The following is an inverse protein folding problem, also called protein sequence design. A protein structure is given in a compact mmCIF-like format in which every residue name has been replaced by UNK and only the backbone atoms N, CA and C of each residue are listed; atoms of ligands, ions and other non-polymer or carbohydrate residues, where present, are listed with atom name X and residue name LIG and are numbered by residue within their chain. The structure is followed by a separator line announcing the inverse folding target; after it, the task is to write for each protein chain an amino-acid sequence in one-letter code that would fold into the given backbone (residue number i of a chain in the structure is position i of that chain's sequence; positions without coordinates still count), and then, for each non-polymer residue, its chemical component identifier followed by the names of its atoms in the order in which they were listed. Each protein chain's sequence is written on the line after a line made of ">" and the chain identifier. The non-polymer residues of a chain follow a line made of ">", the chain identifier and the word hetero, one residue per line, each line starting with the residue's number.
data_IF_128040258467
#
_entry.id   IF_128040258467
#
_cell.length_a   1.000
_cell.length_b   1.000
_cell.length_c   1.000
_cell.angle_alpha   90.00
_cell.angle_beta   90.00
_cell.angle_gamma   90.00
#
_symmetry.space_group_name_H-M   'P 1'
#
loop_
_entity.id
_entity.type
_entity.pdbx_description
1 polymer ?
#
# COMPACT_ATOMS: atom_id res chain seq x y z
N UNK A 1 -15.64 -7.08 23.96
CA UNK A 1 -14.57 -7.46 23.63
C UNK A 1 -13.97 -7.12 22.28
N UNK A 2 -12.66 -6.77 21.76
CA UNK A 2 -11.92 -6.32 21.21
C UNK A 2 -12.74 -6.49 19.78
N UNK A 3 -12.76 -5.46 19.16
CA UNK A 3 -13.20 -5.69 17.50
C UNK A 3 -12.24 -5.98 16.54
N UNK A 4 -10.88 -5.70 16.61
CA UNK A 4 -9.88 -5.93 16.03
C UNK A 4 -9.04 -6.40 17.05
N UNK A 5 -8.10 -7.74 16.31
CA UNK A 5 -6.93 -8.55 16.75
C UNK A 5 -5.94 -8.53 15.84
N UNK A 6 -4.61 -8.11 16.80
CA UNK A 6 -3.23 -7.94 16.23
C UNK A 6 -2.90 -9.06 16.59
N UNK A 7 -1.89 -9.68 15.86
CA UNK A 7 -0.99 -10.92 16.24
C UNK A 7 0.49 -10.56 15.63
N UNK A 8 1.38 -11.40 15.81
CA UNK A 8 2.88 -11.29 15.38
C UNK A 8 3.86 -12.09 15.86
N UNK A 9 4.55 -12.82 14.90
CA UNK A 9 5.80 -13.57 14.96
C UNK A 9 7.40 -13.13 14.27
N UNK A 10 7.74 -13.72 15.18
CA UNK A 10 9.37 -13.42 14.37
C UNK A 10 10.22 -15.02 13.96
N UNK A 11 9.16 -15.86 14.24
CA UNK A 11 9.43 -17.11 13.71
C UNK A 11 9.77 -17.30 12.24
N UNK A 12 11.34 -18.62 11.94
CA UNK A 12 12.05 -18.60 11.11
C UNK A 12 11.24 -19.20 10.23
N UNK A 13 10.18 -20.29 10.30
CA UNK A 13 9.13 -20.98 9.15
C UNK A 13 7.86 -20.39 9.49
N UNK A 14 7.60 -20.23 7.53
CA UNK A 14 5.76 -19.88 7.70
C UNK A 14 5.13 -21.20 8.47
N UNK A 15 5.53 -22.29 8.80
CA UNK A 15 4.37 -23.06 9.92
C UNK A 15 4.67 -22.74 11.31
N UNK A 16 5.50 -22.54 11.95
CA UNK A 16 6.15 -22.16 12.98
C UNK A 16 5.28 -20.21 13.36
N UNK A 17 5.16 -19.76 12.44
CA UNK A 17 4.70 -17.94 12.32
C UNK A 17 3.34 -18.38 12.37
N UNK A 18 2.96 -18.77 11.76
CA UNK A 18 0.97 -19.36 11.69
C UNK A 18 1.01 -19.88 12.95
N UNK A 19 1.09 -20.89 13.26
CA UNK A 19 0.94 -21.29 14.57
C UNK A 19 1.38 -20.52 15.91
N UNK A 20 1.96 -19.68 16.07
CA UNK A 20 1.88 -18.28 16.99
C UNK A 20 1.23 -17.49 16.69
N UNK A 21 0.72 -16.81 15.21
CA UNK A 21 -0.52 -16.23 14.90
C UNK A 21 -1.71 -16.61 15.71
N UNK A 22 -1.93 -17.96 15.32
CA UNK A 22 -3.26 -18.76 15.78
C UNK A 22 -3.49 -19.05 16.78
N UNK A 23 -2.53 -18.88 17.79
CA UNK A 23 -2.48 -19.47 19.03
C UNK A 23 -2.91 -17.58 19.97
N UNK A 24 -2.60 -16.40 19.56
CA UNK A 24 -2.74 -15.08 19.61
C UNK A 24 -3.89 -14.87 19.32
N UNK A 25 -4.65 -15.71 18.43
CA UNK A 25 -5.81 -15.02 18.11
C UNK A 25 -6.89 -16.28 18.59
N UNK A 26 -6.53 -17.21 19.51
CA UNK A 26 -7.14 -17.75 19.89
C UNK A 26 -8.54 -17.73 21.05
N UNK A 27 -9.91 -17.97 20.44
CA UNK A 27 -11.16 -18.04 20.78
C UNK A 27 -11.39 -16.11 20.03
N UNK A 28 -10.71 -15.66 19.15
CA UNK A 28 -11.18 -14.62 18.32
C UNK A 28 -11.78 -15.61 17.28
N UNK A 29 -12.88 -15.05 16.25
CA UNK A 29 -13.57 -14.98 15.49
C UNK A 29 -13.87 -14.23 14.17
N UNK A 30 -12.27 -14.12 13.46
CA UNK A 30 -11.99 -12.96 12.39
C UNK A 30 -13.31 -13.48 11.25
N UNK A 31 -13.82 -12.35 11.10
CA UNK A 31 -14.64 -12.30 9.21
C UNK A 31 -13.42 -12.12 8.29
N UNK A 32 -12.15 -11.37 8.68
CA UNK A 32 -11.24 -11.00 7.76
C UNK A 32 -9.77 -11.14 8.55
N UNK A 33 -8.74 -11.90 7.81
CA UNK A 33 -7.66 -11.82 8.57
C UNK A 33 -6.90 -11.31 6.96
N UNK A 34 -5.91 -10.09 7.45
CA UNK A 34 -5.11 -9.50 6.82
C UNK A 34 -3.70 -9.96 7.65
N UNK A 35 -2.88 -9.93 6.43
CA UNK A 35 -1.13 -10.84 6.69
C UNK A 35 -0.45 -9.94 6.19
N UNK A 36 0.87 -9.77 6.55
CA UNK A 36 2.16 -8.91 6.06
C UNK A 36 3.63 -9.68 6.76
N UNK A 37 3.90 -9.70 5.45
CA UNK A 37 5.17 -10.63 6.26
C UNK A 37 6.38 -10.29 5.27
N UNK A 38 7.46 -10.44 5.98
CA UNK A 38 8.69 -10.36 5.72
C UNK A 38 8.98 -11.01 4.81
N UNK A 39 9.96 -10.75 3.18
CA UNK A 39 10.46 -11.60 2.12
C UNK A 39 11.13 -12.87 2.78
N UNK A 40 11.65 -13.15 3.83
CA UNK A 40 12.58 -13.95 4.69
C UNK A 40 11.57 -15.07 4.47
N UNK A 41 9.94 -15.00 4.54
CA UNK A 41 9.19 -16.52 4.22
C UNK A 41 8.69 -16.75 3.35
N UNK A 42 8.58 -17.86 3.29
CA UNK A 42 8.20 -18.82 2.11
C UNK A 42 6.56 -18.21 1.79
N UNK A 43 6.35 -17.44 0.44
CA UNK A 43 5.06 -16.47 0.51
C UNK A 43 4.06 -18.00 0.19
N UNK A 44 4.35 -18.65 0.17
CA UNK A 44 3.30 -19.86 -0.78
C UNK A 44 2.94 -20.83 0.54
N UNK A 45 3.87 -21.29 1.20
CA UNK A 45 3.79 -22.09 2.57
C UNK A 45 3.30 -21.26 3.80
N UNK A 46 3.22 -19.72 3.67
CA UNK A 46 2.72 -18.55 4.69
C UNK A 46 1.15 -18.93 4.19
N UNK A 47 0.88 -18.39 3.11
CA UNK A 47 -0.77 -18.29 2.50
C UNK A 47 -1.18 -19.60 2.95
N UNK A 48 -0.80 -20.73 2.70
CA UNK A 48 -1.32 -22.37 2.50
C UNK A 48 -1.28 -22.54 3.97
N UNK A 49 -0.01 -21.84 5.03
CA UNK A 49 -1.16 -22.44 6.58
C UNK A 49 -1.97 -21.45 6.85
N UNK A 50 -2.00 -20.34 6.93
CA UNK A 50 -3.04 -19.20 7.03
C UNK A 50 -4.37 -19.65 6.60
N UNK A 51 -4.50 -20.66 5.42
CA UNK A 51 -5.79 -20.86 4.88
C UNK A 51 -6.29 -22.13 5.56
N UNK A 52 -4.65 -22.92 6.39
CA UNK A 52 -5.07 -24.30 7.22
C UNK A 52 -5.55 -23.99 8.61
N UNK A 53 -5.39 -22.63 9.28
CA UNK A 53 -5.33 -21.86 10.46
C UNK A 53 -6.31 -21.16 10.35
N UNK A 54 -7.29 -20.48 9.69
CA UNK A 54 -8.16 -20.06 9.38
C UNK A 54 -9.00 -20.03 7.96
N UNK A 55 -10.24 -21.24 8.23
CA UNK A 55 -10.65 -21.94 7.50
C UNK A 55 -11.56 -21.52 6.65
N UNK A 56 -12.46 -21.87 6.06
CA UNK A 56 -13.72 -20.35 5.20
C UNK A 56 -14.54 -20.52 6.54
N UNK A 57 -15.16 -19.72 6.74
CA UNK A 57 -15.87 -18.32 5.51
C UNK A 57 -15.24 -17.26 5.99
N UNK A 58 -13.62 -17.62 6.86
CA UNK A 58 -13.00 -16.12 6.81
C UNK A 58 -11.75 -15.87 5.39
N UNK A 59 -12.45 -14.62 5.02
CA UNK A 59 -11.39 -14.18 4.23
C UNK A 59 -9.86 -13.56 4.47
N UNK A 60 -9.41 -14.22 3.57
CA UNK A 60 -7.55 -13.78 3.73
C UNK A 60 -7.19 -12.84 2.63
N UNK A 61 -6.17 -12.01 2.91
CA UNK A 61 -5.69 -10.94 2.18
C UNK A 61 -4.63 -10.89 2.80
N UNK A 62 -3.87 -10.01 2.08
CA UNK A 62 -2.51 -9.60 2.77
C UNK A 62 -1.38 -9.59 1.36
N UNK A 63 -0.12 -9.11 1.86
CA UNK A 63 1.05 -9.00 0.84
C UNK A 63 2.42 -9.23 1.87
N UNK A 64 3.75 -9.59 0.81
CA UNK A 64 5.26 -9.26 1.03
C UNK A 64 5.47 -7.66 1.62
N UNK A 65 6.37 -7.42 2.02
CA UNK A 65 6.70 -5.88 2.87
C UNK A 65 7.97 -6.07 2.61
N UNK A 66 8.51 -5.10 3.32
CA UNK A 66 9.78 -4.47 3.48
C UNK A 66 9.89 -4.56 5.08
N UNK A 67 9.20 -5.08 5.30
CA UNK A 67 9.66 -5.14 7.01
C UNK A 67 8.08 -4.17 7.55
N UNK A 68 7.36 -4.84 9.08
CA UNK A 68 6.94 -5.00 9.96
C UNK A 68 6.58 -3.54 11.07
N UNK A 69 5.41 -3.53 11.53
CA UNK A 69 5.65 -2.87 12.79
C UNK A 69 4.48 -3.70 13.87
N UNK A 70 5.57 -4.24 14.60
CA UNK A 70 5.23 -4.88 15.71
C UNK A 70 4.91 -4.31 17.49
N UNK A 71 4.88 -4.80 18.09
CA UNK A 71 4.55 -4.40 19.72
C UNK A 71 6.25 -3.85 20.12
N UNK A 72 7.08 -4.41 19.82
CA UNK A 72 8.37 -3.99 20.06
C UNK A 72 9.13 -2.54 18.66
N UNK A 73 7.96 -2.16 17.94
CA UNK A 73 8.59 -1.21 16.75
C UNK A 73 8.66 -2.09 15.47
N UNK A 74 9.83 -0.96 14.84
CA UNK A 74 9.91 -1.87 13.29
C UNK A 74 10.68 -2.92 13.27
N UNK A 75 10.56 -4.24 12.65
CA UNK A 75 11.33 -5.36 12.23
C UNK A 75 11.21 -5.81 10.78
N UNK A 76 12.64 -6.17 10.20
CA UNK A 76 12.79 -6.58 9.24
C UNK A 76 12.50 -8.25 8.74
N UNK A 77 12.12 -9.19 9.95
CA UNK A 77 11.73 -10.43 9.62
C UNK A 77 10.69 -11.10 10.50
N UNK A 78 9.56 -10.76 10.10
CA UNK A 78 8.35 -10.91 10.60
C UNK A 78 7.09 -11.29 10.17
N UNK A 79 6.23 -11.55 10.90
CA UNK A 79 4.91 -11.65 10.22
C UNK A 79 3.75 -11.07 10.99
N UNK A 80 3.28 -9.73 10.33
CA UNK A 80 1.46 -9.35 11.39
C UNK A 80 0.70 -10.08 10.29
N UNK A 81 -0.63 -10.24 11.47
CA UNK A 81 -1.60 -10.37 11.36
C UNK A 81 -2.68 -9.66 11.97
N UNK A 82 -3.83 -9.17 10.94
CA UNK A 82 -4.14 -7.88 11.59
C UNK A 82 -6.03 -9.08 11.58
N UNK A 83 -6.78 -9.20 12.11
CA UNK A 83 -8.04 -9.97 12.80
C UNK A 83 -9.32 -9.06 12.59
N UNK A 84 -10.06 -9.11 11.93
CA UNK A 84 -11.64 -8.27 11.99
C UNK A 84 -12.84 -9.48 12.65
N UNK A 85 -13.00 -8.71 13.50
CA UNK A 85 -13.98 -9.86 14.53
C UNK A 85 -15.56 -9.78 13.57
N UNK A 86 -16.03 -11.16 13.15
CA UNK A 86 -17.43 -11.42 12.48
C UNK A 86 -18.48 -10.75 13.08
N UNK A 87 -17.86 -10.47 14.78
CA UNK A 87 -19.27 -10.30 14.92
C UNK A 87 -19.64 -8.33 14.96
N UNK A 88 -18.74 -8.00 14.44
CA UNK A 88 -18.37 -6.35 13.53
C UNK A 88 -18.44 -5.87 12.44
N UNK A 89 -17.57 -7.38 11.92
CA UNK A 89 -17.23 -6.52 10.72
C UNK A 89 -18.08 -7.94 9.80
N UNK A 90 -17.76 -7.65 8.28
CA UNK A 90 -17.49 -8.35 7.68
C UNK A 90 -17.00 -8.02 5.58
N UNK A 91 -16.12 -9.05 5.58
CA UNK A 91 -15.78 -8.97 4.05
C UNK A 91 -15.77 -9.86 3.19
N UNK A 92 -15.24 -8.99 1.62
CA UNK A 92 -15.40 -10.07 0.51
C UNK A 92 -13.86 -9.71 0.02
N UNK A 93 -13.04 -10.59 -0.78
CA UNK A 93 -11.81 -10.74 -0.90
C UNK A 93 -12.04 -10.89 -2.56
N UNK A 94 -11.25 -9.91 -3.65
CA UNK A 94 -10.99 -10.61 -4.91
C UNK A 94 -9.51 -10.22 -5.18
N UNK A 95 -9.36 -11.26 -6.03
CA UNK A 95 -7.47 -11.00 -6.77
C UNK A 95 -8.01 -10.72 -8.35
N UNK A 96 -6.73 -9.76 -8.70
CA UNK A 96 -7.03 -9.26 -9.84
C UNK A 96 -5.11 -9.69 -10.37
N UNK A 97 -5.52 -10.89 -10.78
CA UNK A 97 -4.41 -11.04 -11.39
C UNK A 97 -4.01 -10.38 -12.85
N UNK A 98 -2.75 -11.12 -13.37
CA UNK A 98 -2.04 -10.54 -14.59
C UNK A 98 -2.20 -8.88 -14.74
N UNK A 99 -1.38 -8.41 -14.33
CA UNK A 99 -1.32 -7.05 -13.96
C UNK A 99 -1.10 -6.40 -15.10
N UNK A 100 0.51 -7.50 -15.63
CA UNK A 100 1.58 -6.98 -16.74
C UNK A 100 0.52 -6.65 -18.19
N UNK A 101 -0.58 -7.58 -18.19
CA UNK A 101 -1.23 -7.29 -19.47
C UNK A 101 -2.66 -6.73 -18.96
N UNK A 102 -2.88 -5.78 -18.11
CA UNK A 102 -3.95 -4.91 -17.34
C UNK A 102 -4.73 -5.16 -18.34
N UNK A 103 -5.89 -5.74 -18.04
CA UNK A 103 -7.60 -5.02 -18.68
C UNK A 103 -8.44 -4.81 -17.47
N UNK A 104 -8.92 -3.02 -17.93
CA UNK A 104 -9.78 -2.47 -17.04
C UNK A 104 -10.80 -3.43 -16.81
N UNK A 105 -11.25 -3.51 -18.08
CA UNK A 105 -13.05 -4.32 -18.09
C UNK A 105 -12.98 -5.75 -17.06
N UNK A 106 -11.94 -6.47 -17.02
CA UNK A 106 -11.78 -7.35 -16.64
C UNK A 106 -11.49 -7.35 -14.94
N UNK A 107 -10.46 -6.06 -14.72
CA UNK A 107 -10.66 -5.39 -13.28
C UNK A 107 -12.08 -5.14 -13.11
N UNK A 108 -12.79 -4.05 -13.34
CA UNK A 108 -14.31 -3.81 -13.21
C UNK A 108 -15.00 -4.35 -12.91
N UNK A 109 -14.81 -5.52 -13.35
CA UNK A 109 -16.22 -6.37 -13.60
C UNK A 109 -15.86 -7.34 -12.19
N UNK A 110 -14.83 -7.52 -12.29
CA UNK A 110 -14.35 -8.43 -10.70
C UNK A 110 -14.65 -7.90 -9.13
N UNK A 111 -14.11 -6.60 -9.37
CA UNK A 111 -14.85 -5.47 -8.48
C UNK A 111 -16.24 -5.52 -8.14
N UNK A 112 -16.92 -5.14 -9.15
CA UNK A 112 -18.44 -5.00 -8.96
C UNK A 112 -19.17 -6.87 -9.00
N UNK A 113 -18.82 -7.82 -9.29
CA UNK A 113 -18.92 -8.89 -8.56
C UNK A 113 -18.78 -9.10 -7.20
N UNK A 114 -17.81 -8.21 -6.48
CA UNK A 114 -17.53 -8.59 -5.33
C UNK A 114 -17.84 -7.75 -4.38
N UNK A 115 -18.29 -6.27 -5.27
CA UNK A 115 -19.00 -5.09 -4.62
C UNK A 115 -20.69 -5.60 -4.67
N UNK A 116 -21.02 -5.74 -4.89
CA UNK A 116 -22.26 -6.63 -5.38
C UNK A 116 -22.62 -7.96 -4.23
N UNK A 117 -21.75 -9.06 -3.73
CA UNK A 117 -21.59 -9.87 -2.98
C UNK A 117 -21.49 -9.29 -1.71
N UNK A 118 -20.63 -8.62 -1.45
CA UNK A 118 -20.18 -7.38 0.14
C UNK A 118 -21.53 -6.48 0.19
N UNK A 119 -22.21 -6.12 -0.36
CA UNK A 119 -23.41 -5.39 -0.24
C UNK A 119 -24.55 -5.97 -0.22
N UNK A 120 -25.03 -7.59 -0.41
CA UNK A 120 -25.55 -7.96 0.28
C UNK A 120 -25.64 -8.79 1.56
N UNK A 121 -24.30 -8.73 2.34
CA UNK A 121 -23.93 -9.52 3.15
C UNK A 121 -24.03 -7.81 3.98
N UNK A 122 -23.81 -7.25 4.05
CA UNK A 122 -23.31 -5.67 4.73
C UNK A 122 -25.34 -5.24 5.25
N UNK A 123 -25.87 -5.58 4.04
CA UNK A 123 -27.84 -5.00 4.14
C UNK A 123 -28.11 -6.07 5.14
N UNK A 124 -27.44 -7.66 5.04
CA UNK A 124 -28.44 -8.20 5.79
C UNK A 124 -27.98 -8.01 7.02
N UNK A 125 -26.94 -7.92 7.26
CA UNK A 125 -26.46 -7.38 8.79
C UNK A 125 -26.36 -5.75 9.23
N UNK A 126 -27.37 -5.21 8.61
CA UNK A 126 -27.24 -3.77 9.07
C UNK A 126 -26.03 -3.00 8.85
N UNK A 127 -24.97 -3.22 8.27
CA UNK A 127 -23.62 -2.35 8.45
C UNK A 127 -23.60 -1.29 7.66
N UNK A 128 -23.38 0.37 8.12
CA UNK A 128 -24.13 1.19 7.02
C UNK A 128 -22.35 1.35 6.14
N UNK A 129 -21.48 1.49 7.38
CA UNK A 129 -20.57 1.53 6.84
C UNK A 129 -19.33 0.46 5.72
N UNK A 130 -18.86 0.98 4.86
CA UNK A 130 -17.67 0.44 4.24
C UNK A 130 -16.22 0.77 3.66
N UNK A 131 -15.28 0.47 3.53
CA UNK A 131 -13.83 0.24 3.13
C UNK A 131 -13.02 -0.45 2.32
N UNK A 132 -12.27 -0.01 1.45
CA UNK A 132 -11.24 -1.30 0.75
C UNK A 132 -10.46 -1.44 1.03
N UNK A 133 -9.45 -2.49 1.01
CA UNK A 133 -8.34 -2.70 1.22
C UNK A 133 -7.56 -3.13 0.26
N UNK A 134 -7.06 -2.13 -0.23
CA UNK A 134 -5.86 -2.76 -2.14
C UNK A 134 -4.63 -2.53 -1.88
N UNK A 135 -4.34 -4.29 -1.83
CA UNK A 135 -2.88 -4.13 -1.93
C UNK A 135 -2.31 -4.78 -3.63
N UNK A 136 -1.09 -3.81 -3.75
CA UNK A 136 -0.70 -4.47 -5.16
C UNK A 136 0.70 -4.63 -5.25
N UNK A 137 1.03 -6.27 -6.20
CA UNK A 137 2.16 -6.26 -7.03
C UNK A 137 3.34 -5.25 -7.23
N UNK A 138 3.97 -4.64 -5.88
CA UNK A 138 5.01 -3.47 -6.15
C UNK A 138 6.23 -3.50 -7.34
N UNK A 139 6.17 -4.39 -8.39
CA UNK A 139 6.78 -4.89 -9.24
C UNK A 139 6.29 -4.36 -10.34
N UNK A 140 4.98 -4.82 -10.02
CA UNK A 140 3.96 -4.77 -11.37
C UNK A 140 3.91 -2.95 -12.44
N UNK A 141 4.46 -2.06 -11.78
CA UNK A 141 4.38 -0.82 -11.60
C UNK A 141 2.88 -0.41 -12.47
N UNK A 142 1.82 -1.42 -11.59
CA UNK A 142 0.33 -0.54 -12.26
C UNK A 142 -0.57 -0.77 -11.09
N UNK A 143 -0.08 0.22 -10.09
CA UNK A 143 -0.65 0.44 -8.97
C UNK A 143 -2.02 1.61 -9.08
N UNK A 144 -1.52 2.51 -10.17
CA UNK A 144 -2.28 3.73 -10.50
C UNK A 144 -3.37 3.49 -11.82
N UNK A 145 -3.33 2.67 -12.67
CA UNK A 145 -4.35 2.23 -13.19
C UNK A 145 -5.39 1.43 -12.56
N UNK A 146 -4.51 0.17 -11.84
CA UNK A 146 -5.52 -0.47 -10.89
C UNK A 146 -6.19 0.19 -9.68
N UNK A 147 -5.58 1.03 -9.22
CA UNK A 147 -6.42 2.19 -8.13
C UNK A 147 -7.93 3.08 -8.95
N UNK A 148 -7.16 3.07 -10.12
CA UNK A 148 -8.33 3.87 -10.67
C UNK A 148 -9.57 3.14 -11.07
N UNK A 149 -9.31 1.81 -11.43
CA UNK A 149 -10.51 1.17 -12.21
C UNK A 149 -11.25 0.27 -10.47
N UNK A 150 -10.51 0.36 -9.81
CA UNK A 150 -11.04 0.07 -8.31
C UNK A 150 -11.96 1.46 -8.18
N UNK A 151 -11.57 2.52 -7.73
CA UNK A 151 -12.10 3.31 -7.20
C UNK A 151 -13.58 4.12 -8.34
N UNK A 152 -13.27 3.49 -9.58
CA UNK A 152 -14.13 3.73 -10.96
C UNK A 152 -15.36 2.79 -10.35
N UNK A 153 -15.53 1.50 -9.89
CA UNK A 153 -16.24 0.96 -9.59
C UNK A 153 -17.27 1.34 -7.92
N UNK A 154 -15.97 2.05 -7.45
CA UNK A 154 -16.55 1.57 -5.56
C UNK A 154 -17.40 3.33 -5.44
N UNK A 155 -17.02 4.04 -6.34
CA UNK A 155 -17.82 5.21 -5.78
C UNK A 155 -16.66 6.14 -4.56
N UNK A 156 -18.00 6.20 -3.96
CA UNK A 156 -17.55 7.12 -2.41
C UNK A 156 -16.94 5.99 -1.66
N UNK A 157 -17.06 4.77 -1.55
CA UNK A 157 -16.27 3.95 -0.67
C UNK A 157 -14.73 4.02 -0.91
N UNK A 158 -14.44 4.71 0.43
CA UNK A 158 -12.82 5.07 0.47
C UNK A 158 -11.72 3.59 0.24
N UNK A 159 -10.41 3.89 -0.32
CA UNK A 159 -9.79 2.91 -0.70
C UNK A 159 -8.19 3.30 -0.06
N UNK A 160 -8.08 2.49 0.68
CA UNK A 160 -6.62 2.59 1.27
C UNK A 160 -5.77 1.53 1.20
N UNK A 161 -4.77 1.27 0.92
CA UNK A 161 -3.86 0.60 0.80
C UNK A 161 -1.96 0.60 0.59
N UNK A 162 -1.79 -0.45 -0.24
CA UNK A 162 -0.27 -0.06 -0.92
C UNK A 162 0.70 -1.23 -1.80
N UNK A 163 1.49 -0.80 -1.79
CA UNK A 163 2.26 -1.77 -2.58
C UNK A 163 3.12 -3.13 -1.64
N UNK A 164 3.04 -4.38 -2.88
CA UNK A 164 3.78 -5.10 -1.54
C UNK A 164 5.72 -4.90 -2.05
N UNK A 165 5.83 -5.41 -0.93
CA UNK A 165 7.37 -5.25 -0.74
C UNK A 165 8.06 -6.40 -0.82
N UNK A 166 9.76 -6.39 -1.16
CA UNK A 166 10.44 -7.37 -0.67
C UNK A 166 12.13 -7.10 -0.15
N UNK A 167 12.10 -6.53 0.83
CA UNK A 167 12.90 -5.85 1.75
C UNK A 167 14.31 -5.14 0.95
N UNK A 168 13.68 -4.44 -0.31
CA UNK A 168 14.02 -3.19 -1.02
C UNK A 168 15.13 -3.94 -2.02
N UNK A 169 14.90 -5.82 -1.97
CA UNK A 169 15.65 -6.27 -3.60
C UNK A 169 15.24 -6.22 -5.01
N UNK A 170 14.08 -5.93 -4.69
CA UNK A 170 13.56 -5.73 -5.96
C UNK A 170 13.29 -6.66 -6.85
N UNK A 171 12.89 -7.79 -6.39
CA UNK A 171 13.19 -9.19 -7.13
C UNK A 171 11.98 -10.06 -7.04
N UNK A 172 10.99 -10.13 -6.31
CA UNK A 172 9.90 -11.07 -6.36
C UNK A 172 9.03 -10.06 -5.23
N UNK A 173 7.63 -9.73 -5.26
CA UNK A 173 6.80 -8.90 -4.15
C UNK A 173 5.34 -9.69 -4.91
N UNK A 174 4.53 -10.11 -3.74
CA UNK A 174 3.29 -10.65 -4.03
C UNK A 174 2.20 -10.54 -3.00
N UNK A 175 1.07 -10.81 -3.15
CA UNK A 175 0.07 -10.46 -2.47
C UNK A 175 -0.36 -12.10 -2.52
N UNK A 176 -1.37 -11.62 -1.10
CA UNK A 176 -1.63 -13.13 -0.68
C UNK A 176 -3.47 -13.18 -0.95
N UNK A 177 -3.98 -14.16 -1.15
CA UNK A 177 -5.33 -14.02 -1.43
C UNK A 177 -5.90 -15.73 -1.58
N UNK A 178 -6.76 -15.65 -0.30
CA UNK A 178 -7.67 -17.20 0.09
C UNK A 178 -6.62 -18.60 -0.17
N UNK A 179 -5.03 -18.10 0.59
CA UNK A 179 -4.43 -19.90 1.11
C UNK A 179 -3.43 -19.54 -0.07
N UNK A 180 -3.32 -18.71 -1.54
CA UNK A 180 -2.66 -18.56 -2.13
C UNK A 180 -1.71 -17.39 -2.35
N UNK A 181 -0.19 -17.20 -2.64
CA UNK A 181 0.34 -16.15 -3.17
C UNK A 181 0.56 -15.67 -4.19
N UNK A 182 0.60 -14.62 -4.67
CA UNK A 182 0.89 -14.93 -6.40
C UNK A 182 1.43 -12.95 -6.45
N UNK A 183 2.34 -13.18 -7.53
CA UNK A 183 2.64 -11.70 -7.84
C UNK A 183 2.16 -11.50 -9.49
N UNK A 184 2.54 -10.28 -10.05
CA UNK A 184 1.49 -9.57 -11.26
C UNK A 184 0.21 -10.01 -10.64
N UNK A 185 0.15 -9.62 -9.76
CA UNK A 185 -1.82 -9.01 -9.12
C UNK A 185 -1.54 -7.93 -7.97
N UNK A 186 -2.82 -8.02 -7.74
CA UNK A 186 -3.74 -7.44 -6.45
C UNK A 186 -4.77 -8.14 -6.04
N UNK A 187 -4.58 -7.58 -4.47
CA UNK A 187 -6.15 -8.32 -4.02
C UNK A 187 -6.82 -6.96 -3.71
N UNK A 188 -7.76 -7.18 -3.85
CA UNK A 188 -8.92 -6.16 -2.41
C UNK A 188 -9.18 -6.81 -1.85
N UNK A 189 -9.53 -5.91 -0.73
CA UNK A 189 -10.77 -6.94 0.08
C UNK A 189 -11.83 -5.62 0.58
N UNK A 190 -13.09 -5.80 0.77
CA UNK A 190 -13.98 -4.87 1.15
C UNK A 190 -14.66 -5.18 2.05
N UNK A 191 -14.49 -4.37 3.23
CA UNK A 191 -14.94 -4.27 4.87
C UNK A 191 -16.01 -3.57 4.85
N UNK A 192 -17.08 -4.29 5.76
CA UNK A 192 -18.44 -3.34 6.22
C UNK A 192 -18.29 -3.90 7.59
N UNK A 193 -18.90 -2.81 8.22
CA UNK A 193 -18.76 -2.31 9.30
C UNK A 193 -19.98 -1.52 10.05
N UNK A 194 -20.75 -1.67 11.20
CA UNK A 194 -21.43 -0.76 11.98
C UNK A 194 -20.61 0.41 12.95
N UNK A 195 -19.06 0.13 13.22
CA UNK A 195 -18.60 1.01 13.68
C UNK A 195 -18.54 2.09 12.80
N UNK A 196 -17.99 3.16 13.41
CA UNK A 196 -17.50 4.53 13.04
C UNK A 196 -16.07 4.21 12.36
N UNK A 197 -15.32 4.85 11.52
CA UNK A 197 -13.64 4.45 11.10
C UNK A 197 -13.35 6.26 10.12
N UNK A 198 -12.40 6.48 10.14
CA UNK A 198 -12.00 7.74 9.98
C UNK A 198 -10.90 6.81 8.87
N UNK A 199 -10.48 7.33 7.33
CA UNK A 199 -9.54 7.50 6.70
C UNK A 199 -8.83 8.82 6.80
N UNK A 200 -7.71 8.30 7.02
CA UNK A 200 -7.13 9.65 7.53
C UNK A 200 -5.25 9.99 6.52
N UNK A 201 -5.45 10.53 5.86
CA UNK A 201 -3.85 11.19 4.80
C UNK A 201 -3.17 12.46 6.10
N UNK A 202 -1.49 11.40 6.41
CA UNK A 202 -0.91 12.42 7.08
C UNK A 202 0.60 12.74 5.92
N UNK A 203 0.93 13.91 6.26
CA UNK A 203 1.65 14.60 5.20
C UNK A 203 2.46 15.05 6.12
N UNK A 204 4.24 14.84 6.06
CA UNK A 204 5.05 15.33 7.09
C UNK A 204 6.05 16.25 6.18
N UNK A 205 5.59 16.62 4.80
CA UNK A 205 5.99 17.29 3.71
C UNK A 205 5.48 18.63 3.49
N UNK A 206 6.09 20.07 3.07
CA UNK A 206 5.77 21.17 2.85
C UNK A 206 6.53 21.69 1.69
N UNK A 207 6.06 21.90 0.68
CA UNK A 207 6.07 22.29 -0.37
C UNK A 207 6.72 23.93 -0.49
N UNK A 208 8.12 23.71 -1.22
CA UNK A 208 8.64 24.88 -1.40
C UNK A 208 8.34 26.01 -3.09
N UNK A 209 8.76 27.02 -3.34
CA UNK A 209 8.34 27.38 -3.96
C UNK A 209 9.46 27.19 -5.23
N UNK A 210 10.50 26.55 -5.49
CA UNK A 210 11.58 25.73 -6.25
C UNK A 210 10.51 24.84 -7.20
N UNK A 211 10.49 25.11 -8.16
CA UNK A 211 9.72 24.06 -9.47
C UNK A 211 10.31 23.57 -9.80
N UNK A 212 9.84 22.41 -10.58
CA UNK A 212 10.50 21.61 -11.60
C UNK A 212 9.76 21.40 -12.85
N UNK A 213 9.83 21.32 -13.99
CA UNK A 213 8.89 21.24 -15.41
C UNK A 213 9.32 20.07 -15.76
N UNK A 214 9.14 18.59 -15.67
CA UNK A 214 9.41 17.32 -16.45
C UNK A 214 8.69 17.78 -17.80
N UNK A 215 10.17 17.76 -18.56
CA UNK A 215 10.54 18.67 -20.29
C UNK A 215 10.61 17.12 -20.72
N UNK A 216 10.71 15.97 -19.96
CA UNK A 216 11.49 15.42 -20.97
C UNK A 216 10.51 13.59 -20.22
N UNK A 217 10.16 12.45 -20.42
CA UNK A 217 10.03 11.47 -19.70
C UNK A 217 9.58 9.81 -21.03
N UNK A 218 10.09 9.23 -19.65
CA UNK A 218 9.26 7.62 -20.49
C UNK A 218 8.77 7.22 -19.59
N UNK A 219 7.32 7.53 -19.07
CA UNK A 219 6.54 7.10 -18.40
C UNK A 219 5.96 6.06 -18.19
N UNK A 220 6.11 4.97 -19.18
CA UNK A 220 5.82 3.55 -19.50
C UNK A 220 7.28 2.64 -18.33
N UNK A 221 8.21 3.41 -18.08
CA UNK A 221 9.48 3.10 -17.43
C UNK A 221 9.25 3.62 -15.97
N UNK A 222 8.84 4.77 -15.79
CA UNK A 222 8.73 5.63 -14.76
C UNK A 222 9.85 6.38 -14.61
N UNK A 223 10.14 7.02 -15.79
CA UNK A 223 11.82 7.45 -15.81
C UNK A 223 11.61 9.16 -16.37
N UNK A 224 11.89 9.92 -15.55
CA UNK A 224 12.67 11.40 -16.36
C UNK A 224 13.37 11.54 -16.57
N UNK A 225 13.74 11.78 -17.49
CA UNK A 225 15.30 12.30 -18.59
C UNK A 225 15.36 13.92 -18.81
N UNK A 226 14.31 14.54 -18.03
CA UNK A 226 14.52 16.24 -18.80
C UNK A 226 13.69 16.73 -17.50
N UNK A 227 14.30 17.49 -16.91
CA UNK A 227 13.81 18.49 -15.78
C UNK A 227 14.45 20.35 -16.37
N UNK A 228 13.35 20.83 -16.84
CA UNK A 228 13.93 22.55 -17.02
C UNK A 228 14.40 22.49 -18.41
N UNK A 229 14.11 21.20 -19.26
CA UNK A 229 14.99 21.30 -20.91
C UNK A 229 16.80 21.15 -20.34
N UNK A 230 16.82 20.67 -19.18
CA UNK A 230 18.16 19.85 -18.79
C UNK A 230 17.96 18.13 -18.23
N UNK A 231 19.14 17.48 -18.41
CA UNK A 231 19.22 16.48 -18.12
C UNK A 231 18.73 16.10 -16.34
N UNK A 232 18.08 15.61 -15.84
CA UNK A 232 17.02 15.68 -14.64
C UNK A 232 18.39 15.17 -13.62
N UNK A 233 18.62 14.65 -13.78
CA UNK A 233 19.59 14.37 -12.67
C UNK A 233 20.44 15.74 -11.97
N UNK A 234 21.16 16.08 -13.13
CA UNK A 234 22.11 17.40 -12.97
C UNK A 234 21.07 18.56 -12.44
N UNK A 235 19.60 19.21 -13.05
CA UNK A 235 19.16 20.14 -12.84
C UNK A 235 18.49 19.89 -11.35
N UNK A 236 18.25 18.53 -11.26
CA UNK A 236 17.66 18.09 -9.34
C UNK A 236 18.79 18.37 -8.63
N UNK A 237 19.79 18.24 -9.21
CA UNK A 237 20.97 18.09 -8.15
C UNK A 237 21.38 19.74 -7.87
N UNK A 238 21.12 20.56 -9.05
CA UNK A 238 21.56 21.99 -9.22
C UNK A 238 20.46 22.62 -7.79
N UNK A 239 18.79 22.14 -8.11
CA UNK A 239 18.15 22.92 -7.30
C UNK A 239 18.63 22.33 -5.53
N UNK A 240 18.39 21.12 -5.71
CA UNK A 240 18.13 20.88 -4.13
C UNK A 240 19.76 21.42 -3.52
N UNK A 241 20.72 21.75 -4.29
CA UNK A 241 22.25 22.11 -3.83
C UNK A 241 23.30 21.25 -3.38
N UNK A 242 22.61 19.65 -3.95
CA UNK A 242 23.65 18.45 -3.73
C UNK A 242 24.63 17.95 -4.90
N UNK A 243 25.65 17.78 -4.38
CA UNK A 243 26.09 17.31 -6.31
C UNK A 243 25.83 15.83 -6.59
N UNK A 244 25.36 15.69 -7.91
CA UNK A 244 24.87 14.44 -8.43
C UNK A 244 25.57 13.43 -8.19
N UNK A 245 27.08 13.13 -7.53
CA UNK A 245 27.35 11.94 -7.08
C UNK A 245 26.97 11.35 -5.88
N UNK A 246 26.44 12.57 -5.07
CA UNK A 246 25.71 12.24 -3.49
C UNK A 246 24.26 12.16 -4.06
N UNK A 247 23.61 12.26 -4.88
CA UNK A 247 22.02 11.98 -5.34
C UNK A 247 22.40 10.31 -5.05
N UNK A 248 21.68 9.80 -3.76
CA UNK A 248 21.74 8.38 -2.63
C UNK A 248 20.20 8.83 -2.46
N UNK A 249 19.14 7.12 -2.06
CA UNK A 249 18.08 7.56 -1.30
C UNK A 249 17.90 8.58 0.08
N UNK A 250 18.82 8.51 0.60
CA UNK A 250 18.88 9.46 1.55
C UNK A 250 18.74 11.21 1.42
N UNK A 251 19.62 11.16 0.37
CA UNK A 251 19.05 12.60 -0.15
C UNK A 251 18.14 12.91 -0.68
N UNK A 252 17.62 11.91 -1.49
CA UNK A 252 16.10 12.11 -1.75
C UNK A 252 14.75 11.98 -1.15
N UNK A 253 15.42 11.55 0.42
CA UNK A 253 14.11 11.47 1.00
C UNK A 253 14.50 13.23 2.13
N UNK A 254 15.73 13.43 1.89
CA UNK A 254 15.83 14.75 2.52
C UNK A 254 14.94 15.72 1.51
N UNK A 255 15.28 15.81 0.61
CA UNK A 255 14.60 17.06 -0.55
C UNK A 255 13.82 16.13 -1.46
N UNK A 256 12.52 15.84 -0.65
CA UNK A 256 11.36 14.58 -1.88
C UNK A 256 11.13 16.06 -2.33
N UNK A 257 10.30 15.63 -3.73
CA UNK A 257 9.51 16.29 -4.87
C UNK A 257 7.93 16.25 -4.37
N UNK A 258 7.17 16.98 -4.84
CA UNK A 258 5.72 16.53 -4.59
C UNK A 258 5.20 17.50 -6.04
N UNK A 259 4.19 16.96 -6.22
CA UNK A 259 2.82 17.24 -7.03
C UNK A 259 1.35 17.90 -6.91
N UNK A 260 1.36 19.01 -6.95
CA UNK A 260 -0.14 19.57 -6.95
C UNK A 260 -1.66 18.87 -7.34
N UNK A 261 -2.32 18.10 -7.20
CA UNK A 261 -3.63 17.54 -8.00
C UNK A 261 -5.07 17.94 -7.25
N UNK A 262 -5.51 18.52 -7.74
CA UNK A 262 -6.89 18.87 -7.15
C UNK A 262 -6.60 19.63 -5.84
N UNK A 263 -6.14 20.46 -5.66
CA UNK A 263 -5.70 21.22 -4.59
C UNK A 263 -4.78 20.51 -3.27
N UNK A 264 -4.84 19.05 -3.36
CA UNK A 264 -3.60 18.25 -2.35
C UNK A 264 -2.33 17.95 -3.23
N UNK A 265 -1.19 18.12 -2.05
CA UNK A 265 0.01 17.40 -2.52
C UNK A 265 -0.19 16.26 -2.71
N UNK A 266 1.14 15.83 -3.35
CA UNK A 266 1.13 14.03 -3.64
C UNK A 266 2.92 14.17 -3.75
N UNK A 267 3.33 13.38 -3.14
CA UNK A 267 5.37 13.03 -3.08
C UNK A 267 5.34 12.30 -4.37
N UNK A 268 6.26 12.80 -4.70
CA UNK A 268 6.95 11.86 -6.06
C UNK A 268 8.47 10.98 -5.68
N UNK A 269 8.38 9.80 -5.27
CA UNK A 269 9.51 9.66 -4.56
C UNK A 269 10.49 9.32 -5.94
N UNK A 270 11.84 9.65 -5.91
CA UNK A 270 12.79 9.49 -6.56
C UNK A 270 13.28 7.98 -6.24
N UNK A 271 13.70 6.70 -7.15
CA UNK A 271 14.15 6.17 -6.82
C UNK A 271 15.67 5.97 -6.52
N UNK A 272 16.15 6.37 -8.13
CA UNK A 272 17.56 6.36 -8.17
C UNK A 272 18.12 7.39 -9.63
N UNK A 273 19.75 7.93 -9.83
CA UNK A 273 20.01 7.76 -10.55
C UNK A 273 20.33 7.07 -11.46
N UNK A 274 19.89 7.19 -13.07
CA UNK A 274 20.90 6.31 -13.83
C UNK A 274 22.11 6.72 -14.84
N UNK A 275 22.43 5.41 -15.62
CA UNK A 275 24.05 6.17 -15.66
C UNK A 275 23.83 7.53 -16.93
N UNK A 276 22.59 7.61 -17.57
CA UNK A 276 22.19 8.86 -18.83
C UNK A 276 21.89 10.06 -18.11
N UNK A 277 22.03 10.22 -16.48
CA UNK A 277 21.31 11.15 -15.84
C UNK A 277 20.00 11.20 -15.83
N UNK A 278 19.37 10.16 -16.55
CA UNK A 278 17.82 10.43 -15.87
C UNK A 278 17.61 9.99 -14.44
N UNK A 279 16.14 9.81 -14.02
CA UNK A 279 15.78 9.55 -12.79
C UNK A 279 14.66 8.97 -12.62
N UNK A 280 14.88 7.42 -12.23
CA UNK A 280 13.56 6.64 -11.77
C UNK A 280 13.00 7.11 -10.66
N UNK A 281 11.44 6.83 -11.16
CA UNK A 281 10.45 7.19 -10.19
C UNK A 281 9.94 5.46 -9.30
N UNK A 282 9.66 5.98 -8.12
CA UNK A 282 8.31 4.77 -7.62
C UNK A 282 6.62 5.09 -8.04
N UNK A 283 6.89 6.23 -8.93
CA UNK A 283 5.35 5.74 -9.16
C UNK A 283 5.08 6.86 -10.16
N UNK A 284 4.10 7.01 -10.88
CA UNK A 284 3.77 7.32 -12.55
C UNK A 284 3.96 8.88 -12.63
N UNK A 285 4.87 9.17 -13.47
CA UNK A 285 5.42 10.59 -13.78
C UNK A 285 4.95 10.35 -15.49
N UNK A 286 4.79 11.65 -15.72
CA UNK A 286 4.50 12.01 -17.61
C UNK A 286 5.31 13.56 -17.72
N UNK A 287 5.50 13.68 -18.52
CA UNK A 287 5.73 14.92 -19.46
C UNK A 287 5.13 16.48 -18.91
N UNK A 288 5.14 17.28 -19.10
CA UNK A 288 4.79 18.22 -18.61
C UNK A 288 4.39 18.73 -16.84
N UNK A 289 4.76 17.49 -16.25
CA UNK A 289 4.34 17.70 -14.91
C UNK A 289 5.12 18.79 -14.23
N UNK A 290 4.48 19.66 -13.31
CA UNK A 290 4.90 20.44 -12.84
C UNK A 290 5.26 19.92 -10.91
N UNK A 291 7.03 19.70 -10.68
CA UNK A 291 7.20 19.33 -9.24
C UNK A 291 7.64 20.47 -8.92
N UNK A 292 7.53 19.98 -7.43
CA UNK A 292 7.92 21.35 -6.83
C UNK A 292 8.85 20.68 -5.57
N UNK A 293 9.65 21.40 -5.20
CA UNK A 293 10.96 20.57 -3.77
C UNK A 293 9.82 20.85 -2.82
N UNK A 294 10.34 19.72 -1.92
CA UNK A 294 9.55 19.72 -0.45
C UNK A 294 10.58 19.90 0.57
N UNK A 295 10.12 20.04 2.10
CA UNK A 295 10.96 20.22 3.11
C UNK A 295 10.18 19.25 4.10
N UNK A 296 10.81 18.30 4.89
CA UNK A 296 10.72 17.65 5.70
C UNK A 296 9.91 18.79 6.89
N UNK A 297 8.74 18.19 7.52
CA UNK A 297 8.56 18.44 9.00
C UNK A 297 8.21 17.84 9.87
N UNK A 298 7.71 18.10 10.97
CA UNK A 298 8.64 16.72 12.06
C UNK A 298 7.10 15.91 12.02
N UNK A 299 7.50 14.73 11.70
CA UNK A 299 6.95 13.16 11.20
C UNK A 299 6.00 12.88 11.97
N UNK A 300 6.82 12.63 13.70
CA UNK A 300 6.10 12.30 14.68
C UNK A 300 5.13 12.96 14.91
N UNK A 301 5.59 14.30 15.58
CA UNK A 301 3.71 15.85 15.66
C UNK A 301 2.88 15.48 14.50
N UNK A 302 3.50 15.52 13.70
CA UNK A 302 1.89 15.13 12.44
C UNK A 302 1.36 13.96 12.67
N UNK A 303 2.10 13.09 13.00
CA UNK A 303 1.32 11.45 12.95
C UNK A 303 0.44 11.59 14.60
N UNK A 304 0.64 12.24 15.50
CA UNK A 304 0.16 12.14 16.83
C UNK A 304 -0.57 13.43 16.48
N UNK A 305 -0.65 14.61 16.32
CA UNK A 305 -1.94 15.43 15.65
C UNK A 305 -3.09 15.12 14.90
N UNK A 306 -2.57 14.03 13.63
CA UNK A 306 -3.47 13.18 13.16
C UNK A 306 -4.76 12.29 13.87
N UNK A 307 -3.81 11.48 14.92
CA UNK A 307 -4.36 10.39 15.78
C UNK A 307 -5.28 11.42 16.68
N UNK A 308 -5.10 12.38 17.30
CA UNK A 308 -5.60 13.18 18.31
C UNK A 308 -6.92 13.33 17.37
N UNK A 309 -7.35 13.80 16.11
CA UNK A 309 -7.93 14.75 15.51
C UNK A 309 -8.96 13.22 15.28
N UNK A 310 -8.25 12.04 14.63
CA UNK A 310 -9.26 10.85 14.77
C UNK A 310 -9.78 10.66 16.36
N UNK A 311 -9.37 10.51 17.37
CA UNK A 311 -10.05 10.66 18.43
C UNK A 311 -10.89 11.71 18.74
N UNK A 312 -10.92 12.22 18.67
CA UNK A 312 -11.95 13.52 18.77
C UNK A 312 -13.08 13.54 17.93
N UNK A 313 -12.85 12.88 16.82
CA UNK A 313 -14.30 12.75 15.66
C UNK A 313 -14.92 11.32 15.78
N UNK A 314 -14.42 10.33 16.70
CA UNK A 314 -15.19 8.95 16.74
C UNK A 314 -14.96 9.22 18.11
N UNK A 315 -14.59 9.38 19.27
CA UNK A 315 -14.21 9.42 20.60
C UNK A 315 -15.02 9.22 20.81
#
# INVERSE_FOLDING_TARGET
>A
MTSIRVAFSRASSAASAVAEIAGQMAGFRPALVLCFAADAQDPAQLAAALRQAFPPPVALAGCTTAGEIGPDGYTNDSVVAIGFAAADFTAATVLIPGLSAFDLADCQRRVEDTLHRSTLQREALGFPNSLAFLLVDGLSLREEPVGRAVQLVLGDIPVVGGSAGDSLHFRQTQVFHDGSAQSDAAVLALISTDLPFRVVKTQHFQRTDERMVVTGARPAERVVTEINGFPAALEYARIVGVPVANLDPMAFAAYPVVVRIGGSEYVRSIQKVNPDHSLSFYCAIDEGIVLSRAQGLDALANLESALARVEEEIG
#
